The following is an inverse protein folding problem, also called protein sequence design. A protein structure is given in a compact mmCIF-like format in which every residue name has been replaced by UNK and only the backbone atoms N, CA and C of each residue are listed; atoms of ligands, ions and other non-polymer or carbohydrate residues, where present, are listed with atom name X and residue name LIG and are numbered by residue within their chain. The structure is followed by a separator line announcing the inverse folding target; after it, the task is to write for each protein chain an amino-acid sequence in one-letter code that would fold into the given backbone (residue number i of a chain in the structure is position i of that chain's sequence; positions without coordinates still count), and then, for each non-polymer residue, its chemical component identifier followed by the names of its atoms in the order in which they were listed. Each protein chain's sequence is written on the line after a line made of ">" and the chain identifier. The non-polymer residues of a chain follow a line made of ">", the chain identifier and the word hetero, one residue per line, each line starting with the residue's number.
data_IF_188669264082
#
_entry.id   IF_188669264082
#
_cell.length_a   1.000
_cell.length_b   1.000
_cell.length_c   1.000
_cell.angle_alpha   90.00
_cell.angle_beta   90.00
_cell.angle_gamma   90.00
#
_symmetry.space_group_name_H-M   'P 1'
#
loop_
_entity.id
_entity.type
_entity.pdbx_description
1 polymer ?
#
# COMPACT_ATOMS: atom_id res chain seq x y z
N UNK A 1 11.87 2.85 27.18
CA UNK A 1 11.25 2.28 26.06
C UNK A 1 9.76 2.70 26.81
N UNK A 2 8.55 3.19 25.64
CA UNK A 2 7.31 3.22 25.86
C UNK A 2 6.74 1.66 25.76
N UNK A 3 6.07 1.40 26.88
CA UNK A 3 5.28 0.24 26.51
C UNK A 3 4.19 0.67 25.29
N UNK A 4 4.50 -0.31 24.42
CA UNK A 4 3.19 -0.10 22.82
C UNK A 4 2.04 -0.77 23.93
N UNK A 5 0.96 0.10 23.44
CA UNK A 5 -0.22 -0.57 24.04
C UNK A 5 -0.36 -1.58 23.18
N UNK A 6 -1.87 -2.15 23.70
CA UNK A 6 -2.10 -3.07 22.93
C UNK A 6 -3.32 -2.88 21.82
N UNK A 7 -3.87 -1.72 21.40
CA UNK A 7 -4.13 -1.26 20.35
C UNK A 7 -3.46 -0.67 19.90
N UNK A 8 -2.07 -0.24 19.51
CA UNK A 8 -1.22 0.26 18.73
C UNK A 8 -1.14 -1.12 17.56
N UNK A 9 -1.12 -2.25 18.39
CA UNK A 9 -0.59 -3.52 17.56
C UNK A 9 -1.88 -4.39 16.19
N UNK A 10 -3.09 -3.84 17.34
CA UNK A 10 -4.36 -4.06 16.95
C UNK A 10 -4.50 -3.16 15.13
N UNK A 11 -4.36 -1.75 15.54
CA UNK A 11 -4.05 -0.99 14.59
C UNK A 11 -2.95 -1.03 13.62
N UNK A 12 -1.90 -1.09 13.43
CA UNK A 12 -0.80 -1.65 12.56
C UNK A 12 -1.12 -2.95 12.30
N UNK A 13 -1.53 -3.97 12.65
CA UNK A 13 -1.91 -5.54 12.17
C UNK A 13 -3.18 -4.93 10.77
N UNK A 14 -4.39 -4.31 11.11
CA UNK A 14 -5.14 -3.56 10.44
C UNK A 14 -4.79 -3.03 8.90
N UNK A 15 -3.90 -2.14 9.38
CA UNK A 15 -3.44 -1.66 8.03
C UNK A 15 -2.47 -2.26 7.18
N UNK A 16 -1.80 -3.16 7.62
CA UNK A 16 -0.75 -4.21 7.10
C UNK A 16 -1.96 -5.26 6.39
N UNK A 17 -2.76 -5.33 6.96
CA UNK A 17 -3.61 -6.20 5.78
C UNK A 17 -4.61 -5.81 4.78
N UNK A 18 -4.60 -3.83 5.33
CA UNK A 18 -5.62 -3.37 3.88
C UNK A 18 -4.19 -3.20 3.10
N UNK A 19 -2.97 -3.07 3.29
CA UNK A 19 -1.82 -2.50 2.44
C UNK A 19 -1.91 -4.01 1.38
N UNK A 20 -2.10 -5.14 1.98
CA UNK A 20 -2.10 -6.65 1.52
C UNK A 20 -3.23 -6.42 0.15
N UNK A 21 -4.41 -6.31 1.10
CA UNK A 21 -5.62 -6.24 -0.34
C UNK A 21 -4.85 -5.60 -1.14
N UNK A 22 -4.58 -4.21 -1.40
CA UNK A 22 -4.02 -3.26 -2.61
C UNK A 22 -2.92 -4.25 -3.45
N UNK A 23 -2.17 -4.72 -2.67
CA UNK A 23 -0.54 -5.16 -3.45
C UNK A 23 -1.50 -6.51 -4.31
N UNK A 24 -2.13 -7.18 -3.93
CA UNK A 24 -3.35 -8.22 -4.47
C UNK A 24 -4.22 -7.95 -5.92
N UNK A 25 -4.76 -6.74 -5.33
CA UNK A 25 -5.92 -5.94 -6.51
C UNK A 25 -4.87 -5.45 -7.54
N UNK A 26 -4.07 -5.14 -7.06
CA UNK A 26 -2.67 -4.14 -8.25
C UNK A 26 -1.56 -5.22 -8.76
N UNK A 27 -1.72 -6.78 -8.35
CA UNK A 27 -0.90 -7.71 -8.25
C UNK A 27 0.41 -7.48 -9.80
N UNK A 28 -0.45 -7.52 -10.81
CA UNK A 28 -0.43 -7.50 -12.34
C UNK A 28 -0.45 -5.91 -12.47
N UNK A 29 0.73 -5.46 -12.66
CA UNK A 29 0.40 -3.84 -13.08
C UNK A 29 -0.33 -4.13 -15.22
N UNK A 30 -0.79 -2.35 -15.33
CA UNK A 30 -0.89 -2.39 -16.46
C UNK A 30 -0.46 -1.38 -17.10
N UNK A 31 -0.58 -1.08 -18.62
CA UNK A 31 0.09 0.03 -19.00
C UNK A 31 -1.12 1.28 -19.24
N UNK A 32 -2.12 1.10 -18.77
CA UNK A 32 -3.35 2.11 -18.22
C UNK A 32 -3.40 2.87 -17.29
N UNK A 33 -3.43 4.12 -17.95
CA UNK A 33 -3.36 5.96 -16.95
C UNK A 33 -4.46 5.31 -15.44
N UNK A 34 -5.35 4.33 -15.53
CA UNK A 34 -6.47 4.24 -14.90
C UNK A 34 -6.28 3.30 -13.68
N UNK A 35 -5.36 2.32 -14.42
CA UNK A 35 -4.24 1.72 -13.02
C UNK A 35 -3.54 2.11 -11.66
N UNK A 36 -2.73 3.68 -12.46
CA UNK A 36 -2.08 4.29 -11.40
C UNK A 36 -2.61 5.21 -10.33
N UNK A 37 -3.80 5.28 -11.25
CA UNK A 37 -4.34 6.47 -10.34
C UNK A 37 -5.46 5.53 -9.64
N UNK A 38 -5.88 4.41 -10.28
CA UNK A 38 -6.76 3.89 -8.98
C UNK A 38 -5.61 3.37 -7.97
N UNK A 39 -4.87 2.89 -8.36
CA UNK A 39 -3.48 2.64 -6.66
C UNK A 39 -3.44 3.81 -6.25
N UNK A 40 -3.04 4.42 -7.07
CA UNK A 40 -2.78 5.99 -5.64
C UNK A 40 -4.00 6.26 -4.83
N UNK A 41 -4.96 6.15 -5.75
CA UNK A 41 -6.12 6.84 -4.67
C UNK A 41 -6.86 5.72 -4.01
N UNK A 42 -6.76 4.35 -3.58
CA UNK A 42 -6.96 3.51 -2.49
C UNK A 42 -5.33 3.31 -1.58
N UNK A 43 -4.21 4.15 -1.83
CA UNK A 43 -3.56 3.88 -1.02
C UNK A 43 -3.39 5.49 -0.51
N UNK A 44 -4.12 6.44 -1.33
CA UNK A 44 -4.60 7.55 -0.20
C UNK A 44 -5.66 7.47 0.73
N UNK A 45 -6.58 6.32 0.54
CA UNK A 45 -7.12 6.42 1.46
C UNK A 45 -7.25 5.13 2.62
N UNK A 46 -6.16 4.29 2.37
CA UNK A 46 -5.49 3.33 3.84
C UNK A 46 -4.63 4.97 4.43
N UNK A 47 -3.75 5.90 3.91
CA UNK A 47 -3.33 7.03 4.64
C UNK A 47 -4.03 7.84 5.54
N UNK A 48 -5.38 8.15 4.89
CA UNK A 48 -6.63 8.89 5.58
C UNK A 48 -7.24 8.13 6.95
N UNK A 49 -6.89 7.09 6.80
CA UNK A 49 -7.32 5.86 7.92
C UNK A 49 -6.08 5.64 8.55
N UNK A 50 -5.11 5.41 8.35
CA UNK A 50 -3.61 5.44 9.71
C UNK A 50 -3.03 6.26 9.46
N UNK A 51 -2.78 7.45 9.79
CA UNK A 51 -1.94 8.46 9.57
C UNK A 51 -0.51 8.61 10.08
N UNK A 52 -0.35 7.49 9.31
CA UNK A 52 0.98 7.21 10.64
C UNK A 52 2.32 7.20 9.41
N UNK A 53 3.82 7.55 9.79
CA UNK A 53 5.07 7.46 9.44
C UNK A 53 5.26 5.97 8.92
N UNK A 54 4.90 5.18 9.40
CA UNK A 54 4.68 3.88 9.21
C UNK A 54 3.92 3.64 7.55
N UNK A 55 2.93 3.99 7.71
CA UNK A 55 1.24 3.64 6.89
C UNK A 55 1.83 4.52 5.65
N UNK A 56 2.71 6.00 5.70
CA UNK A 56 3.23 6.53 4.62
C UNK A 56 4.32 5.81 3.92
N UNK A 57 5.52 5.20 4.50
CA UNK A 57 6.34 4.12 4.31
C UNK A 57 5.96 3.16 3.37
N UNK A 58 5.10 2.05 3.77
CA UNK A 58 4.40 1.09 3.32
C UNK A 58 3.82 1.75 1.60
N UNK A 59 3.02 2.68 1.83
CA UNK A 59 2.59 2.85 0.53
C UNK A 59 2.88 3.23 -0.17
N UNK A 60 4.35 4.07 -0.27
CA UNK A 60 5.47 4.46 -0.94
C UNK A 60 6.08 3.02 -1.82
N UNK A 61 6.60 2.19 -0.62
CA UNK A 61 7.32 0.84 -1.37
C UNK A 61 6.34 0.29 -2.44
N UNK A 62 4.94 0.04 -1.52
CA UNK A 62 4.35 -0.67 -2.86
C UNK A 62 4.05 0.00 -3.94
N UNK A 63 3.44 1.18 -4.23
CA UNK A 63 4.19 1.86 -5.39
C UNK A 63 5.24 1.58 -6.04
N UNK A 64 6.30 1.89 -5.43
CA UNK A 64 7.72 1.36 -6.07
C UNK A 64 7.95 -0.20 -6.42
N UNK A 65 7.16 -1.00 -5.87
CA UNK A 65 7.21 -2.27 -5.59
C UNK A 65 6.49 -2.86 -7.18
N UNK A 66 5.34 -2.00 -7.34
CA UNK A 66 4.44 -2.28 -8.47
C UNK A 66 4.88 -1.92 -9.67
N UNK A 67 5.30 -0.49 -9.56
CA UNK A 67 6.74 0.33 -10.90
C UNK A 67 7.59 -0.86 -11.53
N UNK A 68 8.67 -1.05 -10.00
CA UNK A 68 9.50 -1.85 -10.37
C UNK A 68 9.10 -3.67 -11.06
N UNK A 69 7.84 -4.05 -11.04
CA UNK A 69 7.35 -4.96 -11.67
C UNK A 69 6.82 -4.98 -13.14
N UNK A 70 6.10 -3.30 -13.44
CA UNK A 70 6.08 -2.63 -15.01
C UNK A 70 7.14 -2.99 -15.59
N UNK A 71 7.98 -2.23 -14.94
CA UNK A 71 9.37 -1.99 -15.71
C UNK A 71 10.02 -3.38 -16.11
N UNK A 72 10.14 -3.79 -15.59
CA UNK A 72 10.74 -5.93 -15.61
C UNK A 72 10.06 -6.32 -16.68
N UNK A 73 8.55 -6.08 -17.51
CA UNK A 73 8.01 -6.67 -17.97
C UNK A 73 6.60 -7.52 -17.99
N UNK A 74 6.79 -7.59 -15.95
CA UNK A 74 5.95 -8.25 -15.30
C UNK A 74 3.89 -7.87 -15.27
N UNK A 75 3.90 -7.16 -16.26
CA UNK A 75 2.62 -6.80 -16.56
C UNK A 75 1.82 -7.47 -17.60
N UNK A 76 0.82 -7.20 -17.65
CA UNK A 76 -0.36 -7.75 -18.57
C UNK A 76 -0.30 -6.77 -19.43
#
# INVERSE_FOLDING_TARGET
>A
MSEIKNNDKVTESKMISEIWRVIKKYYLPEEQDGYWADLVTDLDEIYKRYPTELCKYLCLSVSQYLESKYRKGMHI
#
